data_IF_709838434025
#
_entry.id   IF_709838434025
#
_cell.length_a   1.000
_cell.length_b   1.000
_cell.length_c   1.000
_cell.angle_alpha   90.00
_cell.angle_beta   90.00
_cell.angle_gamma   90.00
#
_symmetry.space_group_name_H-M   'P 1'
#
loop_
_entity.id
_entity.type
_entity.pdbx_description
1 polymer ?
#
# COMPACT_ATOMS: atom_id res chain seq x y z
N UNK A 1 35.62 26.13 -23.67
CA UNK A 1 35.17 24.89 -23.33
C UNK A 1 33.44 25.16 -22.88
N UNK A 2 32.93 26.45 -21.92
CA UNK A 2 31.46 26.89 -22.16
C UNK A 2 30.67 26.16 -23.12
N UNK A 3 31.00 27.15 -24.43
CA UNK A 3 29.83 27.48 -25.43
C UNK A 3 29.91 26.27 -26.41
N UNK A 4 30.62 25.13 -26.20
CA UNK A 4 30.36 23.48 -26.74
C UNK A 4 29.36 22.89 -25.94
N UNK A 5 29.75 22.87 -24.63
CA UNK A 5 28.80 22.39 -23.73
C UNK A 5 26.98 22.81 -24.13
N UNK A 6 27.09 24.00 -24.18
CA UNK A 6 25.45 24.91 -24.61
C UNK A 6 24.60 24.26 -25.65
N UNK A 7 26.08 24.25 -26.78
CA UNK A 7 25.88 23.40 -28.33
C UNK A 7 25.40 21.73 -28.01
N UNK A 8 26.28 21.09 -27.45
CA UNK A 8 25.68 19.62 -27.09
C UNK A 8 24.45 19.33 -26.79
N UNK A 9 24.06 20.63 -25.49
CA UNK A 9 22.91 20.32 -24.60
C UNK A 9 21.59 20.72 -25.33
N UNK A 10 21.86 21.81 -26.39
CA UNK A 10 20.66 22.26 -27.79
C UNK A 10 20.50 21.86 -28.43
N UNK A 11 21.97 20.51 -28.79
CA UNK A 11 21.32 19.89 -29.46
C UNK A 11 21.21 18.50 -29.52
N UNK A 12 20.74 18.25 -28.09
CA UNK A 12 20.45 17.19 -27.45
C UNK A 12 18.95 17.33 -27.39
N UNK A 13 18.39 18.67 -26.83
CA UNK A 13 17.10 19.05 -26.94
C UNK A 13 16.09 18.91 -28.26
N UNK A 14 17.17 19.43 -29.47
CA UNK A 14 16.99 19.15 -30.29
C UNK A 14 16.20 17.66 -31.34
N UNK A 15 17.40 16.94 -30.88
CA UNK A 15 16.91 15.40 -31.21
C UNK A 15 15.81 14.87 -30.66
N UNK A 16 15.59 14.90 -29.51
CA UNK A 16 14.75 14.48 -28.07
C UNK A 16 13.12 15.18 -28.76
N UNK A 17 13.15 16.28 -29.29
CA UNK A 17 12.14 16.91 -30.10
C UNK A 17 11.41 16.44 -31.44
N UNK A 18 12.82 15.91 -32.71
CA UNK A 18 12.82 15.27 -33.21
C UNK A 18 12.03 14.09 -33.47
N UNK A 19 12.80 13.51 -32.67
CA UNK A 19 12.17 11.87 -32.10
C UNK A 19 10.70 12.04 -31.40
N UNK A 20 10.29 12.85 -30.98
CA UNK A 20 8.49 13.27 -30.69
C UNK A 20 8.04 13.24 -31.81
N UNK A 21 8.03 13.48 -32.98
CA UNK A 21 7.70 14.16 -33.67
C UNK A 21 7.61 13.28 -34.96
N UNK A 22 8.12 12.02 -34.58
CA UNK A 22 7.89 10.83 -35.63
C UNK A 22 6.27 10.50 -35.01
N UNK A 23 5.66 10.13 -35.16
CA UNK A 23 3.62 9.61 -34.77
C UNK A 23 4.40 8.13 -35.28
N UNK A 24 3.91 6.63 -34.77
CA UNK A 24 4.17 5.91 -35.37
C UNK A 24 2.24 5.25 -35.14
N UNK A 25 1.69 5.90 -36.20
CA UNK A 25 0.22 5.21 -35.87
C UNK A 25 0.70 3.33 -36.10
N UNK A 26 0.22 3.03 -34.93
CA UNK A 26 0.08 1.39 -34.66
C UNK A 26 -1.42 1.21 -34.35
N UNK A 27 -2.24 0.61 -34.68
CA UNK A 27 -3.50 -0.31 -34.73
C UNK A 27 -3.34 -1.61 -33.86
N UNK A 28 -3.85 -1.36 -32.87
CA UNK A 28 -4.20 -2.32 -31.90
C UNK A 28 -5.66 -3.17 -32.64
N UNK A 29 -5.41 -3.96 -33.41
CA UNK A 29 -6.70 -5.44 -34.00
C UNK A 29 -6.10 -6.37 -32.90
N UNK A 30 -7.12 -6.82 -32.13
CA UNK A 30 -7.90 -7.80 -31.13
C UNK A 30 -7.30 -9.48 -32.29
N UNK A 31 -6.33 -10.18 -31.30
CA UNK A 31 -6.19 -11.59 -32.00
C UNK A 31 -7.21 -12.40 -30.86
N UNK A 32 -8.72 -12.50 -30.19
CA UNK A 32 -9.06 -13.97 -30.09
C UNK A 32 -8.30 -15.04 -30.60
N UNK A 33 -8.25 -16.26 -29.86
CA UNK A 33 -7.54 -17.47 -30.46
C UNK A 33 -6.45 -18.00 -29.97
N UNK A 34 -5.85 -18.46 -28.23
CA UNK A 34 -5.02 -19.49 -28.07
C UNK A 34 -5.64 -20.09 -26.90
N UNK A 35 -6.71 -21.04 -27.27
CA UNK A 35 -7.21 -22.39 -25.78
C UNK A 35 -6.21 -23.11 -24.83
N UNK A 36 -6.71 -23.02 -23.82
CA UNK A 36 -6.21 -24.27 -22.73
C UNK A 36 -4.58 -25.17 -22.53
N UNK A 37 -4.77 -25.38 -21.55
CA UNK A 37 -4.04 -26.34 -21.03
C UNK A 37 -3.61 -25.82 -19.57
N UNK A 38 -3.42 -26.40 -18.39
CA UNK A 38 -3.76 -27.69 -17.44
C UNK A 38 -3.70 -27.17 -16.41
N UNK A 39 -4.82 -27.75 -15.30
CA UNK A 39 -4.75 -27.28 -13.67
C UNK A 39 -4.46 -28.84 -13.42
N UNK A 40 -3.56 -29.12 -12.58
CA UNK A 40 -3.37 -30.46 -11.90
C UNK A 40 -2.05 -29.65 -10.47
N UNK A 41 -2.61 -29.74 -9.60
CA UNK A 41 -3.21 -30.72 -8.33
C UNK A 41 -3.48 -29.63 -7.22
N UNK A 42 -5.19 -30.54 -6.21
CA UNK A 42 -4.75 -31.01 -4.84
C UNK A 42 -6.20 -31.70 -4.82
N UNK A 43 -5.98 -32.98 -4.58
CA UNK A 43 -7.13 -33.60 -4.08
C UNK A 43 -7.69 -33.48 -2.32
N UNK A 44 -9.01 -33.46 -3.11
CA UNK A 44 -10.22 -34.46 -2.05
C UNK A 44 -9.80 -34.68 -0.52
N UNK A 45 -10.74 -33.98 0.64
CA UNK A 45 -11.19 -34.61 1.89
C UNK A 45 -12.57 -34.29 2.20
N UNK A 46 -13.86 -34.86 1.57
CA UNK A 46 -15.07 -34.97 2.94
C UNK A 46 -15.24 -36.47 3.31
N UNK A 47 -16.58 -35.46 4.57
CA UNK A 47 -17.67 -36.23 5.17
C UNK A 47 -18.70 -35.32 6.04
N UNK A 48 -19.30 -35.41 6.20
CA UNK A 48 -20.59 -34.82 6.65
C UNK A 48 -21.25 -35.70 8.22
N UNK A 49 -21.46 -34.33 9.23
CA UNK A 49 -22.82 -34.45 9.77
C UNK A 49 -23.15 -36.06 10.03
N UNK A 50 -23.65 -36.00 11.71
CA UNK A 50 -24.80 -36.16 12.19
C UNK A 50 -25.15 -37.20 13.56
N UNK A 51 -25.11 -36.86 14.56
CA UNK A 51 -25.94 -37.31 15.61
C UNK A 51 -25.27 -37.52 17.07
N UNK A 52 -25.83 -37.26 17.95
CA UNK A 52 -26.55 -37.78 19.49
C UNK A 52 -25.36 -37.75 21.08
N UNK A 53 -25.54 -37.17 21.72
CA UNK A 53 -25.80 -37.18 23.06
C UNK A 53 -24.69 -37.33 24.29
N UNK A 54 -24.88 -36.86 25.40
CA UNK A 54 -24.08 -36.75 26.58
C UNK A 54 -22.91 -36.33 27.07
N UNK A 55 -22.74 -35.38 27.66
CA UNK A 55 -22.28 -35.20 29.05
C UNK A 55 -20.73 -36.10 29.42
N UNK A 56 -19.73 -35.13 29.63
CA UNK A 56 -18.44 -35.00 30.75
C UNK A 56 -17.67 -34.14 31.00
N UNK A 57 -17.06 -33.48 31.70
CA UNK A 57 -16.06 -32.62 31.66
C UNK A 57 -14.87 -33.06 32.11
N UNK A 58 -13.66 -32.56 32.72
CA UNK A 58 -12.10 -32.85 31.77
C UNK A 58 -11.17 -33.60 32.39
N UNK A 59 -10.68 -34.24 31.41
CA UNK A 59 -8.93 -34.95 31.93
C UNK A 59 -8.28 -34.68 30.84
N UNK A 60 -6.75 -34.60 31.53
CA UNK A 60 -5.53 -34.73 30.90
C UNK A 60 -4.93 -35.40 29.74
N UNK A 61 -3.92 -35.11 29.46
CA UNK A 61 -2.65 -35.60 28.68
C UNK A 61 -2.32 -36.77 28.10
N UNK A 62 -1.53 -36.91 27.42
CA UNK A 62 -0.06 -35.91 26.90
C UNK A 62 0.30 -36.07 26.15
N UNK A 63 1.64 -34.95 25.95
CA UNK A 63 2.49 -35.00 24.60
C UNK A 63 3.73 -35.20 25.12
N UNK A 64 4.57 -36.27 24.83
CA UNK A 64 6.30 -36.42 24.62
C UNK A 64 6.59 -35.27 23.80
N UNK A 65 7.30 -34.65 24.13
CA UNK A 65 9.08 -34.68 24.51
C UNK A 65 9.71 -35.22 23.09
N UNK A 66 10.32 -34.16 22.87
CA UNK A 66 12.12 -33.86 23.03
C UNK A 66 12.58 -32.61 22.83
N UNK A 67 13.61 -32.57 23.54
CA UNK A 67 14.27 -31.21 23.87
C UNK A 67 14.92 -31.03 22.87
N UNK A 68 15.72 -29.90 23.44
CA UNK A 68 17.32 -29.28 23.40
C UNK A 68 17.42 -28.18 24.22
N UNK A 69 18.14 -28.06 24.85
CA UNK A 69 18.60 -27.43 26.14
C UNK A 69 19.35 -26.24 26.05
N UNK A 70 18.71 -25.02 26.54
CA UNK A 70 20.15 -23.74 27.03
C UNK A 70 21.31 -24.28 27.24
N UNK A 71 22.08 -23.03 27.57
CA UNK A 71 23.36 -23.00 28.08
C UNK A 71 23.56 -21.56 28.06
N UNK A 72 23.71 -21.04 29.69
CA UNK A 72 23.94 -18.98 29.78
C UNK A 72 25.11 -19.27 30.16
N UNK A 73 25.63 -17.69 30.15
CA UNK A 73 26.76 -17.08 30.57
C UNK A 73 27.96 -17.98 31.24
N UNK A 74 28.93 -16.87 30.61
CA UNK A 74 29.62 -15.95 32.09
C UNK A 74 31.35 -15.60 31.57
N UNK A 75 30.91 -14.24 31.97
CA UNK A 75 32.48 -13.28 31.66
C UNK A 75 33.76 -13.47 31.47
N UNK A 76 34.66 -12.87 30.80
CA UNK A 76 36.50 -12.43 31.00
C UNK A 76 36.74 -11.24 30.28
N UNK A 77 37.29 -10.43 30.96
CA UNK A 77 38.17 -9.56 30.37
C UNK A 77 39.04 -9.07 29.18
N UNK A 78 39.45 -8.04 28.94
CA UNK A 78 40.68 -7.04 28.78
C UNK A 78 41.67 -7.75 27.16
N UNK A 79 41.92 -7.14 26.38
CA UNK A 79 43.35 -6.43 26.11
C UNK A 79 43.53 -5.91 24.76
N UNK A 80 44.01 -4.75 24.52
CA UNK A 80 44.60 -3.69 23.73
C UNK A 80 45.50 -4.36 22.54
N UNK A 81 45.10 -4.32 20.95
CA UNK A 81 46.13 -3.69 20.01
C UNK A 81 47.53 -4.42 19.85
N UNK A 82 48.30 -4.44 18.23
CA UNK A 82 47.94 -4.50 16.96
C UNK A 82 48.38 -4.99 16.25
N UNK A 83 48.46 -5.17 14.36
CA UNK A 83 49.87 -5.66 13.69
C UNK A 83 48.94 -6.48 13.25
N UNK A 84 49.78 -6.99 12.23
CA UNK A 84 50.25 -6.53 10.74
C UNK A 84 49.35 -7.65 9.72
N UNK A 85 49.31 -6.87 8.23
CA UNK A 85 49.13 -7.91 7.45
C UNK A 85 50.74 -8.44 6.78
N UNK A 86 50.52 -9.46 6.33
CA UNK A 86 51.72 -10.60 5.26
C UNK A 86 51.23 -12.08 5.36
N UNK A 87 50.49 -11.80 3.96
CA UNK A 87 50.08 -12.90 3.03
C UNK A 87 50.15 -12.82 1.98
N UNK A 88 50.94 -12.07 1.44
CA UNK A 88 51.22 -11.84 -0.54
C UNK A 88 52.92 -12.01 -0.22
N UNK A 89 53.26 -12.97 -0.42
CA UNK A 89 54.70 -13.09 -0.71
C UNK A 89 54.94 -14.55 -1.20
N UNK A 90 53.84 -15.18 -1.73
CA UNK A 90 54.25 -16.82 -2.49
C UNK A 90 54.36 -16.77 -4.12
N UNK A 91 54.01 -15.92 -4.91
CA UNK A 91 54.33 -16.04 -6.08
C UNK A 91 55.60 -15.42 -7.18
N UNK A 92 56.21 -15.38 -6.63
CA UNK A 92 57.85 -15.56 -7.36
C UNK A 92 58.68 -16.63 -7.22
N UNK A 93 58.19 -17.98 -7.72
CA UNK A 93 59.28 -19.26 -7.95
C UNK A 93 59.40 -18.86 -9.42
N UNK A 94 60.78 -18.37 -10.19
CA UNK A 94 61.55 -18.68 -11.21
C UNK A 94 62.04 -19.76 -11.21
N UNK A 95 61.95 -21.12 -10.86
CA UNK A 95 63.14 -22.21 -11.32
C UNK A 95 62.46 -23.30 -10.92
N UNK A 96 61.29 -23.60 -11.97
CA UNK A 96 60.95 -24.74 -12.70
C UNK A 96 61.22 -24.81 -14.11
N UNK A 97 62.57 -24.99 -14.79
CA UNK A 97 62.42 -26.14 -15.81
C UNK A 97 64.33 -26.56 -15.96
N UNK A 98 64.75 -27.17 -14.96
CA UNK A 98 65.78 -27.17 -15.14
C UNK A 98 66.15 -29.19 -15.26
N UNK A 99 65.95 -30.01 -16.71
CA UNK A 99 65.91 -31.20 -17.00
C UNK A 99 66.20 -31.80 -18.17
N UNK A 100 67.41 -31.11 -18.68
CA UNK A 100 67.76 -32.33 -19.72
C UNK A 100 69.27 -32.27 -20.27
N UNK A 101 69.76 -33.39 -19.67
CA UNK A 101 70.77 -34.58 -19.55
C UNK A 101 72.29 -33.30 -20.09
N UNK A 102 73.41 -33.73 -19.35
CA UNK A 102 75.10 -33.52 -19.48
C UNK A 102 75.36 -34.48 -20.06
N UNK A 103 75.82 -34.28 -20.96
CA UNK A 103 77.17 -34.71 -21.65
C UNK A 103 78.10 -33.97 -22.48
N UNK A 104 79.56 -34.71 -22.28
CA UNK A 104 80.64 -33.88 -22.28
C UNK A 104 80.58 -34.10 -24.09
N UNK A 105 81.62 -32.77 -24.66
CA UNK A 105 82.43 -32.43 -24.73
C UNK A 105 83.11 -31.32 -25.59
N UNK A 106 83.94 -30.72 -25.25
CA UNK A 106 84.88 -29.26 -25.92
C UNK A 106 85.26 -29.29 -27.03
N UNK A 107 86.44 -28.70 -27.94
CA UNK A 107 86.16 -27.10 -27.82
C UNK A 107 85.82 -26.38 -29.14
N UNK A 108 86.24 -25.17 -29.27
CA UNK A 108 86.61 -24.31 -29.92
C UNK A 108 85.70 -23.77 -31.26
N UNK A 109 85.50 -21.91 -31.46
CA UNK A 109 85.77 -21.57 -32.89
C UNK A 109 84.38 -20.27 -33.01
N UNK A 110 84.69 -18.90 -33.68
CA UNK A 110 83.99 -18.41 -33.98
C UNK A 110 82.70 -17.72 -34.61
N UNK A 111 82.07 -16.38 -34.28
CA UNK A 111 81.71 -15.17 -34.87
C UNK A 111 79.92 -15.73 -35.07
N UNK A 112 79.37 -14.41 -34.77
CA UNK A 112 78.34 -14.16 -33.99
C UNK A 112 77.11 -14.37 -35.50
N UNK A 113 75.99 -15.18 -35.60
CA UNK A 113 74.59 -15.40 -36.32
C UNK A 113 73.48 -15.55 -35.54
N UNK A 114 72.88 -14.01 -36.23
CA UNK A 114 71.47 -13.59 -36.00
C UNK A 114 70.79 -14.98 -35.28
N UNK A 115 70.03 -14.45 -33.89
CA UNK A 115 68.65 -14.78 -33.07
C UNK A 115 67.77 -13.82 -34.05
N UNK A 116 66.83 -15.49 -34.19
CA UNK A 116 65.27 -14.94 -35.50
C UNK A 116 64.52 -14.38 -34.24
N UNK A 117 63.40 -12.87 -34.76
CA UNK A 117 62.47 -11.88 -34.02
C UNK A 117 61.53 -13.06 -33.65
N UNK A 118 61.27 -12.87 -32.11
CA UNK A 118 60.32 -13.47 -31.70
C UNK A 118 58.91 -12.78 -32.11
N UNK A 119 57.93 -13.28 -33.21
CA UNK A 119 56.76 -13.08 -33.48
C UNK A 119 55.97 -12.94 -32.86
N UNK A 120 55.86 -12.01 -32.18
CA UNK A 120 54.53 -12.29 -31.02
C UNK A 120 53.12 -12.53 -31.70
N UNK A 121 53.14 -13.75 -31.50
CA UNK A 121 51.41 -14.05 -31.95
C UNK A 121 50.43 -12.79 -31.61
N UNK A 122 49.52 -12.18 -32.76
CA UNK A 122 49.27 -11.21 -32.79
C UNK A 122 47.68 -12.17 -32.21
N UNK A 123 47.36 -11.94 -31.06
CA UNK A 123 45.85 -12.27 -30.59
C UNK A 123 44.88 -11.60 -30.88
N UNK A 124 44.03 -11.90 -31.49
CA UNK A 124 42.82 -11.62 -32.37
C UNK A 124 42.00 -10.20 -31.27
N UNK A 125 42.24 -9.43 -32.01
CA UNK A 125 41.45 -8.16 -31.67
C UNK A 125 40.19 -8.29 -30.62
N UNK A 126 39.12 -9.07 -30.90
CA UNK A 126 38.52 -9.21 -29.96
C UNK A 126 38.63 -9.11 -28.72
N UNK A 127 39.85 -9.97 -28.17
CA UNK A 127 40.50 -10.19 -26.30
C UNK A 127 41.07 -9.07 -26.15
N UNK A 128 40.89 -8.24 -27.35
CA UNK A 128 41.94 -7.02 -26.35
C UNK A 128 40.42 -5.99 -25.56
N UNK A 129 40.47 -6.20 -24.28
CA UNK A 129 39.71 -5.36 -23.25
C UNK A 129 39.87 -3.94 -23.49
N UNK A 130 39.52 -3.34 -24.79
CA UNK A 130 39.70 -1.92 -25.02
C UNK A 130 39.05 -1.07 -24.36
N UNK A 131 39.79 -0.41 -23.40
CA UNK A 131 39.06 0.65 -22.72
C UNK A 131 38.08 1.81 -23.42
N UNK A 132 37.89 1.41 -24.76
CA UNK A 132 36.79 1.93 -25.43
C UNK A 132 35.48 1.09 -25.25
N UNK A 133 35.39 0.28 -25.03
CA UNK A 133 34.30 -0.97 -25.02
C UNK A 133 33.57 -0.34 -23.44
N UNK A 134 34.34 0.06 -22.62
CA UNK A 134 34.07 0.52 -21.28
C UNK A 134 32.87 1.87 -21.30
N UNK A 135 33.31 2.80 -22.31
CA UNK A 135 32.08 3.79 -22.32
C UNK A 135 30.57 3.22 -22.01
N UNK A 136 30.03 2.69 -22.41
CA UNK A 136 28.70 2.90 -21.63
C UNK A 136 28.96 1.97 -20.44
N UNK A 137 29.36 1.33 -20.25
CA UNK A 137 29.56 0.65 -18.75
C UNK A 137 30.56 1.65 -17.49
N UNK A 138 30.70 2.87 -17.83
CA UNK A 138 31.10 3.91 -17.31
C UNK A 138 29.86 4.93 -17.55
N UNK A 139 29.29 5.20 -18.14
CA UNK A 139 28.32 5.74 -18.29
C UNK A 139 26.46 5.10 -17.50
N UNK A 140 26.60 4.03 -17.98
CA UNK A 140 25.95 2.89 -16.73
C UNK A 140 25.92 3.21 -15.28
N UNK A 141 27.61 2.89 -14.86
CA UNK A 141 27.83 3.12 -13.48
C UNK A 141 27.48 4.66 -12.91
N UNK A 142 28.24 5.99 -13.75
CA UNK A 142 27.65 7.66 -13.56
C UNK A 142 26.58 7.66 -13.27
N UNK A 143 25.41 6.66 -14.55
CA UNK A 143 23.98 7.03 -14.40
C UNK A 143 23.09 6.54 -12.94
N UNK A 144 24.31 5.19 -12.64
CA UNK A 144 23.65 4.69 -11.21
C UNK A 144 24.32 5.75 -9.96
N UNK A 145 25.03 5.82 -10.31
CA UNK A 145 26.04 7.01 -9.04
C UNK A 145 25.09 8.10 -9.07
N UNK A 146 24.53 8.63 -9.90
CA UNK A 146 23.61 9.66 -9.94
C UNK A 146 22.28 9.81 -9.56
N UNK A 147 21.71 8.27 -9.61
CA UNK A 147 20.75 7.98 -8.84
C UNK A 147 20.79 7.52 -7.53
N UNK A 148 22.06 6.81 -7.13
CA UNK A 148 22.32 6.69 -5.39
C UNK A 148 22.62 8.05 -4.63
N UNK A 149 23.51 8.77 -5.47
CA UNK A 149 23.51 10.85 -4.37
C UNK A 149 22.10 11.07 -4.68
N UNK A 150 21.32 10.86 -5.30
CA UNK A 150 19.40 11.69 -5.58
C UNK A 150 18.67 11.08 -4.75
N UNK A 151 18.88 9.14 -4.41
CA UNK A 151 18.50 8.51 -3.56
C UNK A 151 18.77 8.92 -2.02
N UNK A 152 20.00 8.96 -1.67
CA UNK A 152 20.43 9.52 -0.16
C UNK A 152 20.15 11.33 0.02
N UNK A 153 20.38 11.92 -0.70
CA UNK A 153 19.82 13.27 -0.84
C UNK A 153 18.59 13.46 -0.69
N UNK A 154 17.88 12.66 -0.92
CA UNK A 154 16.09 12.57 -1.22
C UNK A 154 15.48 12.08 0.22
N UNK A 155 16.14 11.16 0.55
CA UNK A 155 15.98 10.10 1.94
C UNK A 155 16.42 11.30 2.71
N UNK A 156 17.64 11.73 3.16
CA UNK A 156 18.07 12.87 4.02
C UNK A 156 17.29 13.96 4.15
N UNK A 157 16.87 14.70 3.17
CA UNK A 157 16.31 16.03 3.29
C UNK A 157 14.54 15.37 3.72
N UNK A 158 13.83 14.21 3.46
CA UNK A 158 12.55 13.76 3.87
C UNK A 158 12.77 13.59 5.45
N UNK A 159 13.82 12.68 5.61
CA UNK A 159 14.07 12.45 7.34
C UNK A 159 14.02 13.88 8.00
N UNK A 160 15.25 14.99 7.93
CA UNK A 160 15.18 16.38 7.91
C UNK A 160 13.96 16.69 7.94
N UNK A 161 12.86 17.30 7.21
CA UNK A 161 11.76 17.03 7.55
C UNK A 161 10.32 16.98 8.40
N UNK A 162 10.75 15.34 8.22
CA UNK A 162 10.18 14.52 9.70
C UNK A 162 10.27 14.57 10.77
N UNK A 163 11.84 14.84 11.33
CA UNK A 163 12.57 15.19 12.61
C UNK A 163 12.22 16.53 12.90
N UNK A 164 11.99 17.82 11.92
CA UNK A 164 11.67 19.30 12.09
C UNK A 164 10.39 18.95 12.69
N UNK A 165 9.29 18.38 11.94
CA UNK A 165 7.71 18.46 12.21
C UNK A 165 7.39 17.96 13.86
N UNK A 166 8.42 16.66 14.06
CA UNK A 166 8.23 16.10 15.17
C UNK A 166 8.71 16.79 16.21
N UNK A 167 9.84 17.38 16.52
CA UNK A 167 10.43 18.69 16.95
C UNK A 167 9.71 19.41 17.92
N UNK A 168 8.84 20.23 16.51
CA UNK A 168 7.85 21.17 16.77
C UNK A 168 6.21 20.98 17.53
N UNK A 169 5.89 19.37 17.37
CA UNK A 169 4.58 19.17 17.76
C UNK A 169 4.65 17.95 18.99
N UNK A 170 5.84 17.66 19.12
CA UNK A 170 6.55 17.09 20.33
C UNK A 170 5.46 17.98 21.57
N UNK A 171 6.32 18.48 22.05
CA UNK A 171 5.75 19.51 23.36
C UNK A 171 4.43 19.14 23.21
N UNK A 172 3.58 19.47 22.18
CA UNK A 172 2.02 19.69 22.34
C UNK A 172 1.22 18.22 22.46
N UNK A 173 1.84 17.27 22.08
CA UNK A 173 1.76 16.07 21.59
C UNK A 173 1.28 15.55 22.90
N UNK A 174 2.78 15.69 23.86
CA UNK A 174 2.94 15.08 25.28
C UNK A 174 2.00 15.88 26.10
N UNK A 175 1.42 17.23 26.24
CA UNK A 175 0.75 18.03 26.97
C UNK A 175 -0.67 17.41 26.55
N UNK A 176 -0.79 16.44 25.77
CA UNK A 176 -2.56 15.66 24.96
C UNK A 176 -2.61 14.52 25.35
N UNK A 177 -1.48 13.81 25.07
CA UNK A 177 -1.22 12.16 25.30
C UNK A 177 -0.79 11.76 25.97
N UNK A 178 -0.71 10.46 27.21
CA UNK A 178 0.19 9.84 27.65
C UNK A 178 1.40 9.29 26.96
N UNK A 179 1.00 8.86 25.85
CA UNK A 179 1.83 7.87 25.17
C UNK A 179 1.86 8.51 23.89
N UNK A 180 2.97 9.01 23.26
CA UNK A 180 3.22 9.09 22.32
C UNK A 180 4.99 8.80 21.38
N UNK A 181 4.89 8.38 20.22
CA UNK A 181 5.45 7.23 19.59
C UNK A 181 5.75 5.88 19.54
N UNK A 182 4.72 5.23 20.46
CA UNK A 182 4.25 3.81 20.65
C UNK A 182 3.28 3.16 19.93
N UNK A 183 3.42 2.32 18.76
CA UNK A 183 2.46 1.30 18.33
C UNK A 183 2.34 0.77 19.04
N UNK A 184 2.57 0.21 20.26
CA UNK A 184 1.68 -0.99 21.13
C UNK A 184 2.50 -2.37 20.87
N UNK A 185 3.37 -2.86 19.86
CA UNK A 185 4.17 -3.35 19.10
C UNK A 185 5.11 -3.60 20.00
N UNK A 186 6.21 -2.83 20.27
CA UNK A 186 7.12 -2.70 20.73
C UNK A 186 6.88 -2.95 22.81
N UNK A 187 8.13 -4.29 22.90
CA UNK A 187 7.82 -4.75 24.69
C UNK A 187 8.41 -3.29 25.18
N UNK A 188 9.20 -2.92 24.87
CA UNK A 188 9.44 -0.83 25.75
C UNK A 188 8.77 0.26 24.73
N UNK A 189 8.06 0.88 25.64
CA UNK A 189 7.51 1.98 25.02
C UNK A 189 8.85 3.32 24.77
N UNK A 190 8.78 3.24 23.29
CA UNK A 190 9.77 4.42 22.67
C UNK A 190 9.03 5.95 22.78
N UNK A 191 9.58 6.31 23.71
CA UNK A 191 8.48 7.41 23.34
C UNK A 191 9.04 8.65 22.68
N UNK A 192 8.30 9.36 21.87
CA UNK A 192 8.87 10.45 20.88
C UNK A 192 9.75 10.16 19.64
N UNK A 193 9.91 8.70 19.27
CA UNK A 193 10.18 8.58 17.59
C UNK A 193 9.20 8.51 16.74
N UNK A 194 9.43 9.15 15.84
CA UNK A 194 8.77 8.59 14.66
C UNK A 194 8.77 7.50 14.00
N UNK A 195 8.14 6.72 13.12
CA UNK A 195 8.56 5.34 13.06
C UNK A 195 8.41 5.56 11.45
N UNK A 196 9.44 4.98 10.63
CA UNK A 196 9.50 5.27 9.28
C UNK A 196 8.78 3.85 8.57
N UNK A 197 7.64 3.99 8.14
CA UNK A 197 7.30 2.92 7.09
C UNK A 197 7.81 3.11 5.59
N UNK A 198 8.61 4.29 4.80
CA UNK A 198 8.99 4.32 3.89
C UNK A 198 9.50 5.42 3.83
N UNK A 199 10.56 5.26 2.89
CA UNK A 199 11.51 7.02 2.59
C UNK A 199 10.83 7.93 2.42
N UNK A 200 9.39 7.72 2.28
CA UNK A 200 8.38 8.76 2.05
C UNK A 200 7.27 9.01 2.80
N UNK A 201 6.87 8.04 3.59
CA UNK A 201 5.71 7.95 4.63
C UNK A 201 6.98 7.53 6.36
N UNK A 202 6.16 8.65 6.90
CA UNK A 202 6.58 8.65 8.43
C UNK A 202 5.31 8.53 8.91
N UNK A 203 5.42 7.26 10.24
CA UNK A 203 3.58 7.46 11.51
C UNK A 203 4.24 7.50 12.35
N UNK A 204 3.56 8.28 13.39
CA UNK A 204 3.61 8.84 14.35
C UNK A 204 1.97 7.98 15.39
N UNK A 205 2.03 7.01 16.22
CA UNK A 205 1.21 6.80 16.88
C UNK A 205 1.10 7.54 18.62
N UNK A 206 -0.24 8.00 19.08
CA UNK A 206 -0.58 8.71 20.41
C UNK A 206 -1.90 8.23 20.84
N UNK A 207 -1.68 7.77 22.02
CA UNK A 207 -2.57 6.74 23.08
C UNK A 207 -2.92 8.04 24.15
N UNK A 208 -3.88 7.15 25.11
CA UNK A 208 -3.74 7.62 26.53
C UNK A 208 -4.49 9.02 26.82
N UNK A 209 -5.07 9.62 25.80
CA UNK A 209 -6.71 11.02 25.61
C UNK A 209 -7.57 10.04 26.04
N UNK A 210 -8.40 10.80 27.19
CA UNK A 210 -9.94 10.58 27.17
C UNK A 210 -10.78 10.56 25.98
N UNK A 211 -11.42 9.61 25.86
CA UNK A 211 -12.40 9.34 24.53
C UNK A 211 -11.70 9.37 22.95
N UNK A 212 -10.69 8.80 23.20
CA UNK A 212 -9.52 8.41 22.18
C UNK A 212 -8.80 7.48 21.90
N UNK A 213 -9.20 5.92 21.20
CA UNK A 213 -8.59 5.42 21.16
C UNK A 213 -7.30 5.01 20.71
N UNK A 214 -7.20 5.94 20.03
CA UNK A 214 -5.60 6.46 19.23
C UNK A 214 -5.51 7.25 18.14
N UNK A 215 -4.44 8.35 18.06
CA UNK A 215 -4.35 8.73 16.95
C UNK A 215 -2.78 8.44 16.35
N UNK A 216 -3.19 8.72 14.74
CA UNK A 216 -2.32 8.15 13.90
C UNK A 216 -2.19 9.72 13.19
N UNK A 217 -0.63 9.71 13.25
CA UNK A 217 -0.38 10.82 12.49
C UNK A 217 0.51 11.03 11.18
N UNK A 218 0.01 10.66 10.36
CA UNK A 218 1.19 9.78 8.91
C UNK A 218 1.42 11.73 8.42
N UNK A 219 2.78 11.21 7.72
CA UNK A 219 3.66 12.64 6.91
C UNK A 219 3.71 11.84 5.62
N UNK A 220 2.97 12.39 4.66
CA UNK A 220 3.11 11.49 3.40
C UNK A 220 3.81 12.49 2.76
N UNK A 221 5.09 12.41 2.81
CA UNK A 221 6.02 13.27 2.32
C UNK A 221 6.26 13.07 0.44
N UNK A 222 6.76 13.70 -0.47
CA UNK A 222 7.48 13.43 -1.87
C UNK A 222 7.87 12.65 -1.70
N UNK A 223 8.21 11.67 -2.85
CA UNK A 223 9.04 10.36 -3.43
C UNK A 223 10.06 11.34 -3.65
N UNK A 224 11.49 12.05 -2.73
CA UNK A 224 12.04 12.58 -3.44
C UNK A 224 13.50 12.02 -3.72
N UNK A 225 13.13 10.66 -3.36
CA UNK A 225 14.56 9.65 -3.35
C UNK A 225 14.04 8.91 -4.69
N UNK A 226 13.45 8.64 -5.83
CA UNK A 226 12.76 8.29 -6.58
C UNK A 226 12.99 9.58 -7.83
N UNK A 227 13.99 9.10 -8.41
CA UNK A 227 14.41 10.42 -9.82
C UNK A 227 13.36 10.26 -10.75
N UNK A 228 12.05 9.15 -11.20
CA UNK A 228 10.83 9.79 -11.88
C UNK A 228 10.13 10.05 -11.72
N UNK A 229 9.91 10.04 -10.29
CA UNK A 229 8.61 10.60 -9.40
C UNK A 229 9.42 11.94 -9.44
N UNK A 230 10.49 12.46 -9.24
CA UNK A 230 11.11 13.88 -9.94
C UNK A 230 11.13 14.56 -11.00
N UNK A 231 11.24 13.69 -11.99
CA UNK A 231 11.05 14.11 -13.48
C UNK A 231 9.62 14.30 -13.69
N UNK A 232 8.56 13.05 -13.31
CA UNK A 232 7.29 13.46 -13.41
C UNK A 232 6.73 14.43 -12.59
N UNK A 233 6.89 15.48 -11.71
CA UNK A 233 6.71 16.33 -10.96
C UNK A 233 6.73 18.07 -11.87
N UNK A 234 8.15 18.24 -12.96
CA UNK A 234 7.72 18.85 -13.86
C UNK A 234 6.78 18.91 -14.40
N UNK A 235 5.94 18.02 -14.86
CA UNK A 235 4.66 18.07 -15.38
C UNK A 235 3.39 18.40 -14.49
N UNK A 236 3.85 17.95 -13.06
CA UNK A 236 2.15 17.38 -11.95
C UNK A 236 2.79 18.08 -11.13
N UNK A 237 2.70 19.57 -10.51
CA UNK A 237 2.88 19.78 -9.29
C UNK A 237 2.72 18.63 -7.91
N UNK A 238 3.34 19.00 -6.93
CA UNK A 238 2.22 18.16 -6.00
C UNK A 238 2.86 18.62 -4.64
N UNK A 239 2.26 18.57 -3.24
CA UNK A 239 3.13 19.10 -1.98
C UNK A 239 2.86 17.84 -0.88
N UNK A 240 3.51 18.36 0.00
CA UNK A 240 3.36 17.11 1.45
C UNK A 240 2.52 17.33 1.64
N UNK A 241 1.84 15.70 1.97
CA UNK A 241 0.66 16.16 2.81
C UNK A 241 0.74 15.16 4.74
N UNK A 242 0.33 16.03 5.55
CA UNK A 242 -0.03 15.60 6.90
C UNK A 242 -1.48 14.92 7.07
N UNK A 243 -1.73 13.94 7.42
CA UNK A 243 -3.03 13.13 7.59
C UNK A 243 -2.98 12.78 9.22
N UNK A 244 -4.09 13.37 9.50
CA UNK A 244 -4.17 12.80 11.39
C UNK A 244 -5.49 12.16 11.28
N UNK A 245 -5.29 10.85 11.27
CA UNK A 245 -6.32 10.14 11.73
C UNK A 245 -6.72 10.02 13.31
N UNK A 246 -7.85 10.12 13.84
CA UNK A 246 -7.90 9.96 14.87
C UNK A 246 -9.53 9.21 15.44
N UNK A 247 -9.12 7.86 16.13
CA UNK A 247 -10.06 6.77 16.24
C UNK A 247 -10.84 7.01 18.03
N UNK A 248 -12.15 7.52 17.90
CA UNK A 248 -12.87 7.46 19.00
C UNK A 248 -13.12 6.16 19.72
N UNK A 249 -13.62 6.55 21.14
CA UNK A 249 -14.01 5.26 21.87
C UNK A 249 -15.45 5.31 21.50
N UNK A 250 -15.85 4.11 21.48
CA UNK A 250 -16.90 3.72 21.01
C UNK A 250 -18.34 4.57 22.19
N UNK A 251 -19.06 5.09 21.45
CA UNK A 251 -20.05 5.55 22.50
C UNK A 251 -20.09 7.28 22.61
N UNK A 252 -18.74 7.83 22.73
CA UNK A 252 -18.31 8.93 22.82
C UNK A 252 -18.65 9.98 21.69
N UNK A 253 -19.16 9.41 20.19
CA UNK A 253 -19.72 10.18 19.24
C UNK A 253 -20.77 9.82 18.97
N UNK A 254 -21.93 10.87 18.96
CA UNK A 254 -22.79 11.11 18.27
C UNK A 254 -23.22 10.58 16.92
N UNK A 255 -24.07 9.43 16.36
CA UNK A 255 -24.42 9.20 15.31
C UNK A 255 -24.42 10.22 13.85
N UNK A 256 -23.49 10.17 13.16
CA UNK A 256 -23.13 11.19 11.73
C UNK A 256 -22.32 11.34 10.90
N UNK A 257 -22.61 11.64 9.94
CA UNK A 257 -21.57 12.15 8.87
C UNK A 257 -21.33 13.14 8.79
N UNK A 258 -20.03 13.69 8.39
CA UNK A 258 -19.96 15.27 7.86
C UNK A 258 -18.30 15.13 7.30
N UNK A 259 -18.24 16.47 6.35
CA UNK A 259 -16.75 16.45 5.76
C UNK A 259 -16.93 17.78 5.01
N UNK A 260 -15.79 18.34 5.13
CA UNK A 260 -15.37 19.77 4.57
C UNK A 260 -14.05 19.94 3.86
N UNK A 261 -14.33 19.87 2.27
CA UNK A 261 -13.30 19.56 1.54
C UNK A 261 -13.13 20.53 0.48
N UNK A 262 -11.75 20.99 0.12
CA UNK A 262 -11.62 21.45 -0.70
C UNK A 262 -12.36 20.93 -2.25
N UNK A 263 -12.94 21.68 -3.41
CA UNK A 263 -14.12 21.49 -4.21
C UNK A 263 -13.23 19.90 -5.11
N UNK A 264 -12.21 20.40 -4.90
CA UNK A 264 -11.64 18.89 -6.15
C UNK A 264 -11.44 17.34 -4.85
N UNK A 265 -10.71 17.83 -4.08
CA UNK A 265 -10.67 16.79 -2.82
C UNK A 265 -11.99 16.15 -2.54
N UNK A 266 -12.89 17.03 -2.31
CA UNK A 266 -14.64 16.39 -1.87
C UNK A 266 -15.34 15.60 -3.14
N UNK A 267 -15.09 15.92 -4.27
CA UNK A 267 -15.80 14.65 -5.22
C UNK A 267 -14.92 13.89 -5.78
N UNK A 268 -13.45 13.53 -5.07
CA UNK A 268 -12.65 12.76 -4.88
C UNK A 268 -13.19 11.49 -3.69
N UNK A 269 -12.88 12.66 -2.27
CA UNK A 269 -13.44 11.79 -1.07
C UNK A 269 -14.99 10.97 -1.14
N UNK A 270 -15.59 11.78 -1.65
CA UNK A 270 -17.50 11.27 -2.16
C UNK A 270 -17.21 9.67 -2.69
N UNK A 271 -16.21 9.96 -3.83
CA UNK A 271 -16.34 8.95 -4.88
C UNK A 271 -15.85 7.68 -4.11
N UNK A 272 -14.66 8.24 -3.66
CA UNK A 272 -13.38 6.78 -2.68
C UNK A 272 -13.83 6.66 -1.53
N UNK A 273 -14.81 6.91 -0.47
CA UNK A 273 -15.04 6.52 0.63
C UNK A 273 -16.58 5.91 0.51
N UNK A 274 -16.96 4.79 1.54
CA UNK A 274 -18.18 4.54 1.14
C UNK A 274 -19.22 5.51 2.09
N UNK A 275 -18.78 5.72 3.50
CA UNK A 275 -19.64 6.71 4.23
C UNK A 275 -19.97 7.91 4.00
N UNK A 276 -19.30 8.83 3.12
CA UNK A 276 -19.14 9.99 2.31
C UNK A 276 -20.54 9.71 1.18
N UNK A 277 -20.15 8.43 0.60
CA UNK A 277 -21.11 8.49 -0.49
C UNK A 277 -22.42 8.07 -0.42
N UNK A 278 -22.59 7.27 0.95
CA UNK A 278 -24.14 6.62 1.12
C UNK A 278 -24.81 7.68 2.54
N UNK A 279 -24.16 8.28 3.06
CA UNK A 279 -24.75 8.65 3.83
C UNK A 279 -24.87 10.61 4.20
N UNK A 280 -23.98 11.33 3.19
CA UNK A 280 -23.98 12.53 2.78
C UNK A 280 -24.33 13.04 1.80
N UNK A 281 -24.66 14.24 2.00
CA UNK A 281 -25.23 14.50 0.19
C UNK A 281 -24.42 16.41 0.72
N UNK A 282 -24.64 16.61 -0.64
CA UNK A 282 -23.67 17.93 -1.07
C UNK A 282 -24.97 18.98 -0.50
N UNK A 283 -24.52 20.02 0.83
CA UNK A 283 -25.05 21.29 1.35
C UNK A 283 -24.19 22.99 0.77
N UNK A 284 -25.28 23.72 0.48
CA UNK A 284 -24.43 24.79 -0.04
C UNK A 284 -23.63 25.40 1.23
N UNK A 285 -22.28 26.01 1.13
CA UNK A 285 -21.64 26.41 2.31
C UNK A 285 -22.07 28.08 2.35
N UNK A 286 -23.01 28.60 1.84
CA UNK A 286 -23.20 29.74 2.20
C UNK A 286 -23.87 30.63 3.54
N UNK A 287 -24.39 29.19 4.20
CA UNK A 287 -24.54 29.70 5.58
C UNK A 287 -23.62 29.88 6.92
N UNK A 288 -21.91 29.23 6.21
CA UNK A 288 -21.55 29.71 6.95
C UNK A 288 -20.49 30.60 6.22
N UNK A 289 -19.35 31.14 6.89
CA UNK A 289 -18.34 32.03 6.61
C UNK A 289 -17.44 31.15 6.07
N UNK A 290 -17.64 30.49 5.19
CA UNK A 290 -15.98 29.84 4.68
C UNK A 290 -15.73 30.02 3.07
N UNK A 291 -14.49 30.06 3.00
CA UNK A 291 -14.47 30.37 1.67
C UNK A 291 -14.78 29.41 0.75
N UNK A 292 -14.97 30.34 -0.50
CA UNK A 292 -15.84 29.35 -1.80
C UNK A 292 -14.82 28.61 -2.65
N UNK A 293 -13.59 28.26 -2.25
CA UNK A 293 -12.92 26.94 -2.43
C UNK A 293 -13.46 25.91 -1.71
N UNK A 294 -14.37 25.76 -0.61
CA UNK A 294 -14.62 24.37 0.32
C UNK A 294 -15.95 24.16 -0.22
N UNK A 295 -16.03 22.79 -0.11
CA UNK A 295 -17.52 22.00 -0.68
C UNK A 295 -17.94 21.58 0.65
N UNK A 296 -19.15 21.44 1.49
CA UNK A 296 -19.82 21.21 2.34
C UNK A 296 -20.45 19.74 2.09
N UNK A 297 -19.81 18.70 2.52
CA UNK A 297 -20.48 17.05 2.65
C UNK A 297 -21.10 16.70 3.99
N UNK A 298 -22.75 16.63 4.46
CA UNK A 298 -23.58 16.69 5.00
C UNK A 298 -24.68 15.94 5.50
N UNK A 299 -24.74 14.83 6.30
CA UNK A 299 -25.86 14.44 6.52
C UNK A 299 -27.01 15.40 7.21
N UNK A 300 -26.70 15.67 8.47
CA UNK A 300 -27.36 15.97 9.64
C UNK A 300 -27.14 17.81 9.88
N UNK A 301 -27.67 18.74 9.41
CA UNK A 301 -27.64 19.95 9.84
C UNK A 301 -27.15 20.48 11.07
N UNK A 302 -27.47 19.86 12.18
CA UNK A 302 -27.35 20.33 13.57
C UNK A 302 -26.25 19.84 13.80
N UNK A 303 -25.53 18.60 13.44
CA UNK A 303 -24.06 18.42 13.23
C UNK A 303 -23.16 19.38 13.19
N UNK A 304 -23.47 19.72 11.23
CA UNK A 304 -23.04 20.88 11.01
C UNK A 304 -22.59 22.30 11.61
N UNK A 305 -23.79 22.46 12.21
CA UNK A 305 -23.36 24.35 12.75
C UNK A 305 -23.08 23.68 14.46
N UNK A 306 -22.54 22.83 15.18
CA UNK A 306 -22.28 22.76 15.70
C UNK A 306 -20.44 22.64 15.39
N UNK A 307 -19.89 22.01 14.35
CA UNK A 307 -18.96 22.00 14.38
C UNK A 307 -18.32 23.25 13.69
N UNK A 308 -19.18 23.85 12.41
CA UNK A 308 -18.72 24.61 12.17
C UNK A 308 -19.18 25.90 12.52
N UNK A 309 -18.31 26.06 14.13
CA UNK A 309 -18.32 27.23 14.73
C UNK A 309 -17.48 28.90 13.97
N UNK A 310 -17.31 29.82 14.62
CA UNK A 310 -16.52 31.09 14.38
C UNK A 310 -15.53 30.61 14.27
N UNK A 311 -14.58 30.12 15.31
CA UNK A 311 -13.33 29.57 15.44
C UNK A 311 -12.60 28.12 13.85
N UNK A 312 -13.53 27.50 14.19
CA UNK A 312 -13.61 26.65 13.02
C UNK A 312 -13.76 27.25 11.30
N UNK A 313 -14.26 28.23 10.90
CA UNK A 313 -14.44 29.41 9.79
C UNK A 313 -13.43 30.21 9.89
N UNK A 314 -12.78 30.70 11.13
CA UNK A 314 -11.72 31.71 11.12
C UNK A 314 -10.18 30.73 10.34
N UNK A 315 -10.17 29.74 11.13
CA UNK A 315 -9.10 29.01 10.54
C UNK A 315 -9.30 28.44 9.54
N UNK A 316 -10.67 27.90 8.61
CA UNK A 316 -10.37 27.52 7.54
C UNK A 316 -9.90 28.38 6.54
N UNK A 317 -10.46 29.72 6.68
CA UNK A 317 -10.21 30.93 6.70
C UNK A 317 -8.77 31.40 6.15
N UNK A 318 -8.11 31.44 7.39
CA UNK A 318 -6.83 31.67 7.83
C UNK A 318 -5.85 31.08 6.71
N UNK A 319 -6.31 29.35 7.18
CA UNK A 319 -5.35 28.65 6.34
C UNK A 319 -5.88 27.75 5.12
N UNK A 320 -6.73 28.59 4.41
CA UNK A 320 -6.99 28.71 3.07
C UNK A 320 -6.30 27.74 1.69
N UNK A 321 -6.23 26.77 1.40
CA UNK A 321 -5.58 25.84 0.63
C UNK A 321 -4.54 25.03 1.11
N UNK A 322 -4.25 25.52 2.56
CA UNK A 322 -3.09 24.67 3.53
C UNK A 322 -4.54 23.17 3.93
N UNK A 323 -5.65 23.88 4.76
CA UNK A 323 -6.42 22.30 5.02
C UNK A 323 -7.06 21.79 3.08
N UNK A 324 -6.97 20.82 3.31
CA UNK A 324 -7.20 19.86 2.10
C UNK A 324 -9.24 19.09 2.44
N UNK A 325 -8.59 18.59 3.90
CA UNK A 325 -10.76 18.45 4.42
C UNK A 325 -10.40 17.88 5.61
N UNK A 326 -11.49 18.20 6.29
CA UNK A 326 -11.77 17.49 7.64
C UNK A 326 -12.69 16.57 7.57
N UNK A 327 -12.87 15.20 7.78
CA UNK A 327 -13.88 13.91 7.68
C UNK A 327 -13.97 13.91 9.36
N UNK A 328 -15.36 13.39 9.37
CA UNK A 328 -15.66 13.17 10.64
C UNK A 328 -17.18 12.22 10.51
N UNK A 329 -16.51 10.97 10.98
CA UNK A 329 -17.70 9.34 10.50
C UNK A 329 -17.64 8.78 11.58
N UNK A 330 -18.87 8.44 11.94
CA UNK A 330 -19.11 7.12 13.10
C UNK A 330 -18.94 6.01 12.53
N UNK A 331 -19.54 6.29 11.11
CA UNK A 331 -19.53 4.67 10.30
C UNK A 331 -18.31 4.83 9.32
N UNK A 332 -17.03 4.90 9.59
CA UNK A 332 -15.96 4.88 8.92
C UNK A 332 -15.52 3.46 8.38
N UNK A 333 -15.68 2.31 7.36
CA UNK A 333 -15.17 1.50 6.61
C UNK A 333 -13.70 1.58 6.19
N UNK A 334 -12.92 2.20 6.31
CA UNK A 334 -12.37 2.38 5.00
C UNK A 334 -12.39 2.94 3.33
N UNK A 335 -11.52 3.29 2.90
CA UNK A 335 -11.34 3.08 1.77
C UNK A 335 -12.70 2.38 0.65
N UNK A 336 -13.17 2.53 -0.70
CA UNK A 336 -13.98 1.23 -1.31
C UNK A 336 -13.24 0.57 -1.91
N UNK A 337 -12.98 -0.65 -1.47
CA UNK A 337 -12.32 -1.86 -2.33
C UNK A 337 -12.82 -1.66 -3.20
N UNK A 338 -12.03 -1.60 -4.68
CA UNK A 338 -12.80 -1.74 -5.93
C UNK A 338 -12.96 -3.54 -6.65
N UNK A 339 -12.68 -3.94 -5.63
CA UNK A 339 -12.46 -5.40 -5.80
C UNK A 339 -14.21 -6.19 -6.10
N UNK A 340 -14.28 -6.75 -7.48
CA UNK A 340 -15.43 -7.28 -8.06
C UNK A 340 -16.21 -8.28 -6.77
N UNK A 341 -15.52 -8.51 -6.04
CA UNK A 341 -16.27 -9.54 -5.06
C UNK A 341 -17.00 -8.49 -3.81
N UNK A 342 -18.38 -7.66 -3.84
CA UNK A 342 -18.75 -6.94 -3.10
C UNK A 342 -18.57 -7.74 -1.63
N UNK A 343 -18.27 -6.66 -0.30
CA UNK A 343 -18.17 -8.31 0.76
C UNK A 343 -19.42 -8.62 1.64
N UNK A 344 -18.95 -9.99 1.46
CA UNK A 344 -20.24 -10.73 1.66
C UNK A 344 -20.86 -10.61 3.30
N UNK A 345 -20.41 -9.91 4.21
CA UNK A 345 -19.96 -9.23 5.71
C UNK A 345 -20.29 -8.21 5.88
N UNK A 346 -20.78 -7.63 6.68
CA UNK A 346 -20.75 -6.16 6.75
C UNK A 346 -19.75 -5.37 7.36
N UNK A 347 -19.17 -4.32 6.52
CA UNK A 347 -18.00 -4.04 7.18
C UNK A 347 -17.64 -3.42 8.38
N UNK A 348 -17.01 -3.50 9.40
CA UNK A 348 -16.37 -2.92 10.32
C UNK A 348 -16.19 -1.47 10.46
N UNK A 349 -17.23 -1.23 11.51
CA UNK A 349 -17.52 0.54 11.37
C UNK A 349 -16.97 0.85 12.23
N UNK A 350 -16.06 2.23 12.21
CA UNK A 350 -15.43 3.01 13.77
C UNK A 350 -15.75 4.47 13.70
N UNK A 351 -15.84 4.91 14.44
CA UNK A 351 -16.18 5.91 14.91
C UNK A 351 -14.15 6.86 14.28
N UNK A 352 -14.48 7.57 13.66
CA UNK A 352 -13.11 8.43 13.42
C UNK A 352 -13.08 9.71 12.73
N UNK A 353 -12.16 10.67 12.75
CA UNK A 353 -11.71 11.93 12.57
C UNK A 353 -10.59 12.13 11.87
N UNK A 354 -10.89 12.43 10.25
CA UNK A 354 -9.59 12.10 9.60
C UNK A 354 -9.19 14.11 8.70
N UNK A 355 -8.15 14.15 9.09
CA UNK A 355 -7.75 15.66 8.80
C UNK A 355 -6.32 15.74 7.83
N UNK A 356 -6.83 16.28 6.88
CA UNK A 356 -5.26 16.53 5.71
C UNK A 356 -5.50 17.39 5.39
N UNK A 357 -3.53 17.73 5.97
CA UNK A 357 -3.56 19.03 5.58
C UNK A 357 -1.87 19.22 4.54
N UNK A 358 -2.33 19.79 3.49
CA UNK A 358 -1.54 19.94 2.25
C UNK A 358 -0.53 21.06 3.30
N UNK A 359 1.12 20.61 2.77
CA UNK A 359 2.04 21.82 3.54
C UNK A 359 2.09 22.70 2.14
N UNK A 360 2.51 23.83 2.39
CA UNK A 360 2.67 24.74 1.28
C UNK A 360 3.79 24.72 1.21
N UNK A 361 4.35 25.42 -0.26
CA UNK A 361 5.32 24.83 -1.19
C UNK A 361 5.54 24.01 -2.29
N UNK A 362 4.69 23.21 -2.61
CA UNK A 362 4.42 22.82 -4.18
C UNK A 362 5.34 22.32 -4.06
N UNK A 363 6.10 21.25 -3.49
CA UNK A 363 7.58 20.50 -3.33
C UNK A 363 8.52 21.05 -2.82
N UNK A 364 8.81 22.26 -2.44
CA UNK A 364 10.10 22.97 -1.79
C UNK A 364 9.53 23.03 -0.87
N UNK A 365 9.29 22.48 0.30
CA UNK A 365 9.08 22.36 1.49
C UNK A 365 10.32 22.69 2.95
N UNK A 366 9.89 23.23 3.35
CA UNK A 366 11.09 23.72 4.41
C UNK A 366 10.46 23.27 6.03
N UNK A 367 11.56 23.61 6.47
CA UNK A 367 11.29 22.99 8.25
C UNK A 367 10.56 23.91 8.57
N UNK A 368 10.59 25.27 8.67
CA UNK A 368 9.42 26.70 8.80
C UNK A 368 7.92 26.11 9.02
N UNK A 369 7.88 25.83 7.40
CA UNK A 369 6.67 25.25 6.77
C UNK A 369 5.84 23.82 7.86
N UNK A 370 6.90 22.95 8.48
CA UNK A 370 6.48 22.17 9.18
C UNK A 370 5.93 23.07 10.68
N UNK A 371 6.99 24.09 11.30
CA UNK A 371 6.72 24.39 12.58
C UNK A 371 5.19 25.45 12.53
N UNK A 372 4.75 26.28 10.55
CA UNK A 372 3.74 26.86 11.32
C UNK A 372 2.35 26.45 10.51
N UNK A 373 2.70 24.41 11.04
CA UNK A 373 1.16 23.49 11.11
C UNK A 373 0.91 23.13 12.67
N UNK A 374 1.51 23.94 13.93
CA UNK A 374 1.41 24.21 15.13
C UNK A 374 -0.17 24.08 15.53
N UNK A 375 -0.82 25.54 15.19
CA UNK A 375 -2.22 25.91 15.19
C UNK A 375 -3.36 24.91 14.32
N UNK A 376 -2.90 24.26 13.58
CA UNK A 376 -3.89 23.37 12.55
C UNK A 376 -3.57 22.51 13.66
N UNK A 377 -2.80 21.42 14.65
CA UNK A 377 -2.95 20.06 15.53
C UNK A 377 -3.95 20.70 16.33
N UNK A 378 -3.83 22.24 16.90
CA UNK A 378 -4.31 22.36 17.78
C UNK A 378 -6.02 22.67 17.41
N UNK A 379 -6.05 22.88 15.99
CA UNK A 379 -7.48 22.64 15.19
C UNK A 379 -8.21 21.37 15.66
N UNK A 380 -7.30 20.20 15.34
CA UNK A 380 -7.56 19.07 15.56
C UNK A 380 -8.42 18.77 17.07
N UNK A 381 -7.50 19.06 18.01
CA UNK A 381 -8.01 18.34 19.34
C UNK A 381 -8.81 19.08 19.34
N UNK A 382 -9.06 20.89 19.53
CA UNK A 382 -10.66 21.28 19.81
C UNK A 382 -11.41 20.76 18.70
N UNK A 383 -11.92 19.82 17.60
CA UNK A 383 -12.65 19.42 16.62
C UNK A 383 -12.91 17.93 17.51
N UNK A 384 -12.31 17.33 18.07
CA UNK A 384 -12.09 16.03 18.81
C UNK A 384 -12.70 16.68 19.91
N UNK A 385 -12.41 17.24 20.81
CA UNK A 385 -13.05 18.14 22.39
C UNK A 385 -14.59 18.61 21.72
N UNK A 386 -15.15 18.94 20.45
CA UNK A 386 -16.55 19.13 20.32
C UNK A 386 -17.14 18.34 19.82
N UNK A 387 -16.51 17.40 19.08
CA UNK A 387 -17.40 15.89 18.69
C UNK A 387 -17.74 14.97 19.90
N UNK A 388 -17.06 14.69 20.68
CA UNK A 388 -16.96 14.21 22.39
C UNK A 388 -18.20 14.57 22.99
N UNK A 389 -18.26 16.02 22.75
CA UNK A 389 -19.13 16.67 23.62
C UNK A 389 -20.82 17.03 23.02
N UNK A 390 -20.89 16.64 21.88
CA UNK A 390 -21.93 16.76 20.74
C UNK A 390 -22.74 15.83 20.90
N UNK A 391 -23.75 16.52 21.47
CA UNK A 391 -25.42 15.63 21.67
C UNK A 391 -26.09 16.41 20.65
N UNK A 392 -26.69 15.48 19.76
CA UNK A 392 -27.45 16.09 19.07
C UNK A 392 -29.15 15.42 19.50
N UNK A 393 -30.12 16.72 18.84
CA UNK A 393 -31.31 16.40 19.48
C UNK A 393 -32.11 14.84 18.99
N UNK A 394 -32.64 14.71 20.04
CA UNK A 394 -33.58 13.59 19.76
C UNK A 394 -34.08 13.41 18.33
N UNK A 395 -34.96 14.16 17.50
CA UNK A 395 -34.90 14.33 15.98
C UNK A 395 -34.02 13.92 14.87
N UNK A 396 -33.06 14.60 15.53
CA UNK A 396 -31.52 14.14 14.43
C UNK A 396 -30.79 13.09 14.76
N UNK A 397 -30.53 12.65 15.85
CA UNK A 397 -30.15 11.23 16.45
C UNK A 397 -31.20 10.59 15.70
N UNK A 398 -32.58 10.16 15.89
CA UNK A 398 -33.18 9.10 15.44
C UNK A 398 -33.88 9.79 13.56
N UNK A 399 -33.07 10.82 13.33
CA UNK A 399 -32.98 10.75 11.82
C UNK A 399 -31.71 9.54 11.25
N UNK A 400 -30.73 9.85 11.91
CA UNK A 400 -29.02 9.16 11.53
C UNK A 400 -29.45 7.83 11.76
N UNK A 401 -30.05 7.34 13.22
CA UNK A 401 -30.58 6.25 13.06
C UNK A 401 -31.09 5.48 12.47
N UNK A 402 -32.53 5.87 12.09
CA UNK A 402 -32.87 5.58 10.20
C UNK A 402 -32.40 5.24 9.15
N UNK A 403 -31.29 6.29 8.78
CA UNK A 403 -30.46 6.37 7.95
C UNK A 403 -29.42 5.32 8.36
N UNK A 404 -28.92 4.79 9.38
CA UNK A 404 -27.82 3.61 9.05
C UNK A 404 -28.67 2.22 8.85
N UNK A 405 -30.20 2.01 9.73
CA UNK A 405 -31.12 1.21 9.47
C UNK A 405 -31.71 0.95 8.03
N UNK A 406 -31.60 2.21 7.19
CA UNK A 406 -31.98 1.57 5.54
C UNK A 406 -30.37 1.36 5.13
N UNK A 407 -29.14 1.98 5.48
CA UNK A 407 -27.93 1.40 5.07
C UNK A 407 -28.01 0.13 4.83
N UNK A 408 -28.00 -0.39 5.79
CA UNK A 408 -28.11 -1.55 6.96
C UNK A 408 -29.05 -3.09 5.94
N UNK A 409 -30.31 -2.79 5.48
CA UNK A 409 -30.80 -3.11 4.99
C UNK A 409 -30.58 -3.07 3.44
N UNK A 410 -30.23 -2.26 2.92
CA UNK A 410 -29.51 -1.79 1.45
C UNK A 410 -28.56 -3.05 1.24
N UNK A 411 -27.69 -2.99 2.28
CA UNK A 411 -26.67 -4.03 2.38
C UNK A 411 -26.92 -5.64 2.00
N UNK A 412 -27.52 -5.73 2.99
CA UNK A 412 -28.24 -7.30 3.44
C UNK A 412 -29.03 -7.48 1.92
N UNK A 413 -29.71 -6.46 1.51
CA UNK A 413 -30.74 -6.78 0.05
C UNK A 413 -29.78 -7.02 -0.71
N UNK A 414 -28.51 -5.99 -0.83
CA UNK A 414 -27.71 -6.22 -2.57
C UNK A 414 -26.72 -7.97 -1.87
N UNK A 415 -26.41 -8.16 -0.47
CA UNK A 415 -25.59 -9.25 -0.35
C UNK A 415 -26.49 -10.74 -0.52
N UNK A 416 -27.76 -10.58 -0.12
CA UNK A 416 -28.78 -11.98 -0.39
C UNK A 416 -29.04 -11.70 -1.85
N UNK A 417 -28.78 -10.76 -3.05
CA UNK A 417 -29.28 -10.62 -4.36
C UNK A 417 -27.88 -11.31 -5.12
N UNK A 418 -27.04 -11.13 -4.61
CA UNK A 418 -25.30 -11.20 -4.83
C UNK A 418 -25.52 -12.89 -4.59
N UNK A 419 -25.53 -13.40 -3.63
CA UNK A 419 -25.68 -14.81 -2.73
C UNK A 419 -26.46 -15.85 -3.80
N UNK A 420 -28.21 -14.85 -4.21
CA UNK A 420 -28.74 -15.97 -5.07
C UNK A 420 -28.36 -15.91 -6.89
N UNK A 421 -27.75 -14.80 -6.77
CA UNK A 421 -26.53 -15.00 -8.25
C UNK A 421 -25.95 -15.88 -8.52
N UNK A 422 -24.85 -16.02 -7.43
CA UNK A 422 -23.57 -16.78 -7.33
C UNK A 422 -24.24 -18.39 -7.53
N UNK A 423 -25.46 -18.20 -6.24
CA UNK A 423 -25.75 -19.86 -6.65
C UNK A 423 -26.73 -20.38 -7.66
N UNK A 424 -27.38 -19.13 -8.27
CA UNK A 424 -27.55 -19.68 -10.10
C UNK A 424 -27.06 -19.82 -10.53
N UNK A 425 -25.71 -19.26 -10.73
CA UNK A 425 -24.43 -19.64 -11.74
C UNK A 425 -24.04 -20.72 -11.26
N UNK A 426 -23.67 -20.91 -10.21
CA UNK A 426 -22.85 -22.45 -9.85
C UNK A 426 -23.98 -23.29 -10.29
N UNK A 427 -25.46 -23.57 -10.02
CA UNK A 427 -26.78 -24.27 -10.40
C UNK A 427 -26.30 -24.27 -11.79
N UNK A 428 -25.99 -23.56 -12.48
CA UNK A 428 -26.17 -23.22 -14.18
C UNK A 428 -25.23 -24.01 -14.71
N UNK A 429 -23.87 -23.94 -14.09
CA UNK A 429 -22.49 -24.51 -14.56
C UNK A 429 -22.67 -25.92 -14.00
N UNK A 430 -23.40 -26.56 -13.19
CA UNK A 430 -23.24 -28.25 -13.02
C UNK A 430 -24.42 -28.11 -13.56
N UNK A 431 -25.16 -27.79 -14.28
CA UNK A 431 -26.14 -28.21 -15.29
C UNK A 431 -25.37 -27.96 -16.71
N UNK A 432 -24.38 -27.16 -16.94
CA UNK A 432 -23.68 -27.37 -18.09
C UNK A 432 -23.01 -28.30 -18.17
N UNK A 433 -22.28 -28.71 -17.24
CA UNK A 433 -21.10 -29.34 -16.71
C UNK A 433 -21.45 -31.43 -16.88
N UNK A 434 -22.67 -30.98 -16.17
CA UNK A 434 -23.45 -32.50 -16.60
C UNK A 434 -23.72 -32.92 -18.09
N UNK A 435 -24.08 -31.62 -18.29
CA UNK A 435 -24.75 -32.09 -19.99
C UNK A 435 -23.42 -32.58 -20.66
N UNK A 436 -22.26 -31.57 -20.57
CA UNK A 436 -21.34 -31.93 -21.15
C UNK A 436 -20.58 -32.94 -21.07
N UNK A 437 -20.71 -33.73 -19.67
CA UNK A 437 -20.19 -35.10 -19.34
C UNK A 437 -21.24 -36.15 -20.23
N UNK A 438 -22.54 -36.12 -20.65
CA UNK A 438 -23.08 -37.17 -21.11
C UNK A 438 -23.31 -36.73 -22.72
N UNK A 439 -22.47 -35.47 -23.15
CA UNK A 439 -22.45 -35.45 -24.07
C UNK A 439 -20.89 -36.35 -24.92
N UNK A 440 -20.08 -35.72 -23.75
CA UNK A 440 -18.51 -36.82 -23.80
C UNK A 440 -18.57 -38.48 -24.23
N UNK A 441 -19.76 -38.75 -23.03
CA UNK A 441 -19.66 -40.41 -22.85
C UNK A 441 -20.00 -41.50 -24.53
N UNK A 442 -19.14 -42.05 -25.01
CA UNK A 442 -19.04 -42.53 -26.44
C UNK A 442 -19.82 -43.71 -26.33
N UNK A 443 -19.86 -44.38 -25.30
CA UNK A 443 -21.10 -45.78 -25.62
C UNK A 443 -22.64 -45.36 -25.66
N UNK A 444 -23.49 -45.79 -26.96
CA UNK A 444 -24.83 -45.32 -27.52
C UNK A 444 -25.59 -45.86 -26.38
N UNK A 445 -25.69 -46.68 -25.87
CA UNK A 445 -26.64 -47.55 -25.05
C UNK A 445 -26.10 -47.04 -23.52
N UNK A 446 -25.38 -46.42 -23.04
CA UNK A 446 -25.21 -45.63 -21.98
C UNK A 446 -25.77 -44.32 -21.95
N UNK A 447 -25.59 -43.55 -23.01
CA UNK A 447 -25.73 -42.12 -22.86
C UNK A 447 -27.94 -42.39 -23.24
N UNK A 448 -27.87 -43.04 -24.08
CA UNK A 448 -29.69 -42.78 -23.99
C UNK A 448 -30.44 -43.74 -22.92
N UNK A 449 -29.75 -44.32 -21.55
CA UNK A 449 -30.02 -44.93 -20.64
C UNK A 449 -30.08 -43.25 -19.41
N UNK A 450 -29.22 -42.49 -19.36
CA UNK A 450 -28.83 -41.55 -18.85
C UNK A 450 -29.39 -40.00 -19.20
N UNK A 451 -29.84 -40.34 -20.67
CA UNK A 451 -30.91 -38.98 -20.94
C UNK A 451 -32.25 -39.51 -20.52
N UNK A 452 -32.61 -40.51 -20.36
CA UNK A 452 -33.82 -41.15 -19.96
C UNK A 452 -34.24 -40.50 -18.41
N UNK A 453 -33.10 -40.82 -17.62
CA UNK A 453 -32.87 -40.75 -16.22
C UNK A 453 -33.13 -39.25 -15.89
N UNK A 454 -32.60 -38.90 -15.92
CA UNK A 454 -32.61 -36.94 -16.28
C UNK A 454 -33.77 -36.29 -16.67
N UNK A 455 -34.36 -36.84 -17.94
CA UNK A 455 -35.57 -36.42 -18.36
C UNK A 455 -36.83 -36.83 -17.49
N UNK A 456 -36.93 -37.82 -16.90
CA UNK A 456 -37.66 -37.88 -15.61
C UNK A 456 -37.34 -37.57 -14.44
N UNK A 457 -36.11 -37.07 -14.37
CA UNK A 457 -35.73 -36.07 -12.82
C UNK A 457 -36.62 -34.77 -13.09
N UNK A 458 -35.98 -33.90 -14.45
CA UNK A 458 -36.96 -32.93 -14.97
C UNK A 458 -37.92 -32.85 -14.78
N UNK A 459 -39.11 -33.43 -15.39
CA UNK A 459 -40.34 -34.00 -15.61
C UNK A 459 -40.87 -33.75 -14.07
N UNK A 460 -39.90 -35.04 -13.30
CA UNK A 460 -40.59 -34.53 -11.59
C UNK A 460 -40.78 -33.53 -11.19
N UNK A 461 -39.39 -32.60 -11.27
CA UNK A 461 -39.49 -31.37 -10.80
C UNK A 461 -40.17 -30.08 -10.81
N UNK A 462 -40.86 -30.06 -12.53
CA UNK A 462 -41.45 -29.07 -13.23
C UNK A 462 -43.03 -29.96 -12.34
N UNK A 463 -42.96 -30.47 -12.11
CA UNK A 463 -44.45 -31.17 -11.52
C UNK A 463 -44.91 -30.31 -10.31
N UNK A 464 -46.08 -28.90 -10.36
CA UNK A 464 -46.47 -28.90 -9.43
C UNK A 464 -46.81 -29.43 -8.00
N UNK A 465 -45.94 -29.22 -6.85
CA UNK A 465 -46.17 -29.42 -5.64
C UNK A 465 -47.71 -28.52 -4.93
N UNK A 466 -48.73 -29.32 -5.16
CA UNK A 466 -49.92 -28.99 -4.46
C UNK A 466 -49.65 -28.95 -2.75
N UNK A 467 -49.79 -27.85 -2.35
CA UNK A 467 -49.57 -27.26 -1.47
C UNK A 467 -51.53 -27.46 -0.26
N UNK A 468 -51.43 -28.43 0.28
CA UNK A 468 -52.54 -28.93 0.69
C UNK A 468 -53.02 -27.66 2.23
N UNK A 469 -54.01 -26.57 1.83
CA UNK A 469 -54.63 -25.88 2.56
C UNK A 469 -55.20 -26.41 4.11
N UNK A 470 -54.37 -26.53 5.33
CA UNK A 470 -55.16 -26.84 5.91
C UNK A 470 -56.63 -25.86 6.22
N UNK A 471 -57.74 -26.72 6.14
CA UNK A 471 -58.81 -25.51 6.48
C UNK A 471 -58.94 -26.18 8.34
N UNK A 472 -58.93 -24.95 8.71
CA UNK A 472 -58.88 -24.84 9.79
C UNK A 472 -60.49 -25.11 10.21
N UNK A 473 -60.85 -26.02 11.10
CA UNK A 473 -62.55 -26.53 11.38
C UNK A 473 -62.78 -25.10 11.98
N UNK A 474 -63.87 -24.48 11.94
CA UNK A 474 -64.55 -23.90 12.94
C UNK A 474 -64.96 -24.07 14.75
#
# INVERSE_FOLDING_TARGET
>A
MKPVWFLLFALFCLSVSYAGSKKHDAFVEDNDFAEFEEFEDEEDGAVNDESDDEIQEPVKQPVESEEMPEFDDEQEEEDDDPMSDDEFEHLHDEEEFENFDREKDAPKGKSPDKLPDLQMAKVPLHLRTSWDSFYLEMLMIAGLTVYFLNFLAGKNKNCKLATAWLSAHKELLETQFSIVGDDGVAKEVTSGVLMKESENVYTLWCSGRTCVEGMLVELKLLKRQDLINLLLRVFKPASDQVIVKVDLDDGKMDNFVFCVAQKRSAAKLHKDMNDLSQFTERKSSEKFDMPASYQLLSEVGEATSAILDKKVCQMLTKHEGVIEYIHISDQFSGPKVQEDTQPTKMPDTKACLMFCFTIPGKGKTRASDMENLKPLLQLVFYCVDKVSRLQLSREARMKAEKNRQKAEEMFLKAAHTQRQELAQQRREERKRAEKERLMAEEDPDRARKLEDRENRRESKKKQPKMKMMKIKAM
#
